data_IF_882424513093
#
_entry.id   IF_882424513093
#
_cell.length_a   1.000
_cell.length_b   1.000
_cell.length_c   1.000
_cell.angle_alpha   90.00
_cell.angle_beta   90.00
_cell.angle_gamma   90.00
#
_symmetry.space_group_name_H-M   'P 1'
#
loop_
_entity.id
_entity.type
_entity.pdbx_description
1 polymer ?
#
# COMPACT_ATOMS: atom_id res chain seq x y z
N UNK A 1 -6.36 -26.59 1.26
CA UNK A 1 -6.91 -26.09 0.05
C UNK A 1 -5.63 -25.43 -0.01
N UNK A 2 -4.84 -25.33 -0.71
CA UNK A 2 -3.97 -24.63 -0.90
C UNK A 2 -4.57 -23.56 -1.83
N UNK A 3 -3.52 -22.96 -2.32
CA UNK A 3 -4.43 -21.87 -3.01
C UNK A 3 -4.90 -20.54 -2.77
N UNK A 4 -5.05 -20.21 -1.47
CA UNK A 4 -5.79 -19.67 -0.81
C UNK A 4 -4.80 -18.31 -1.34
N UNK A 5 -5.32 -17.40 -1.81
CA UNK A 5 -4.79 -15.58 -2.06
C UNK A 5 -4.67 -15.44 -0.52
N UNK A 6 -3.41 -14.62 -0.69
CA UNK A 6 -3.42 -13.97 0.63
C UNK A 6 -3.43 -12.35 0.26
N UNK A 7 -4.35 -11.66 1.22
CA UNK A 7 -5.06 -10.80 0.71
C UNK A 7 -3.57 -9.58 1.08
N UNK A 8 -3.33 -8.36 0.42
CA UNK A 8 -1.96 -7.42 0.84
C UNK A 8 -2.93 -5.62 0.67
N UNK A 9 -2.52 -5.26 2.07
CA UNK A 9 -3.45 -4.07 2.22
C UNK A 9 -2.12 -3.07 2.55
N UNK A 10 -2.73 -2.23 1.95
CA UNK A 10 -1.60 -1.15 1.19
C UNK A 10 -2.37 -0.05 2.44
N UNK A 11 -1.66 0.92 3.40
CA UNK A 11 -1.85 1.57 4.01
C UNK A 11 -0.62 2.91 3.53
N UNK A 12 -1.05 4.10 3.71
CA UNK A 12 -0.65 5.37 3.46
C UNK A 12 -0.77 6.51 4.99
N UNK A 13 0.45 6.32 5.93
CA UNK A 13 0.09 7.23 6.98
C UNK A 13 0.65 9.03 6.73
N UNK A 14 0.49 9.79 7.34
CA UNK A 14 0.92 10.65 7.23
C UNK A 14 1.89 10.80 8.29
N UNK A 15 3.24 10.91 7.79
CA UNK A 15 4.53 10.91 9.05
C UNK A 15 4.64 12.28 10.08
N UNK A 16 3.97 13.48 9.69
CA UNK A 16 3.72 14.29 10.71
C UNK A 16 2.37 14.50 11.59
N UNK A 17 1.57 13.69 11.29
CA UNK A 17 0.36 13.11 12.37
C UNK A 17 0.35 12.22 12.59
N UNK A 18 0.67 10.87 11.92
CA UNK A 18 1.56 9.59 12.49
C UNK A 18 -0.61 8.65 12.39
N UNK A 19 -1.07 9.47 10.93
CA UNK A 19 -2.55 9.08 10.57
C UNK A 19 -2.61 8.83 9.41
N UNK A 20 -3.46 7.32 9.41
CA UNK A 20 -3.67 7.06 8.00
C UNK A 20 -4.05 7.77 6.78
N UNK A 21 -4.07 7.74 5.69
CA UNK A 21 -4.77 9.02 4.80
C UNK A 21 -5.46 7.82 3.99
N UNK A 22 -5.02 6.61 3.62
CA UNK A 22 -5.35 6.20 1.81
C UNK A 22 -5.40 4.78 2.82
N UNK A 23 -6.15 3.87 2.59
CA UNK A 23 -5.98 2.49 2.48
C UNK A 23 -6.77 1.69 1.48
N UNK A 24 -5.85 0.74 1.08
CA UNK A 24 -6.36 -0.14 -0.44
C UNK A 24 -5.89 -1.76 -0.12
N UNK A 25 -6.84 -2.46 -0.38
CA UNK A 25 -6.78 -4.03 -0.47
C UNK A 25 -6.32 -4.68 -1.72
N UNK A 26 -5.59 -5.13 -1.93
CA UNK A 26 -5.14 -5.69 -3.28
C UNK A 26 -5.59 -7.74 -3.59
N UNK A 27 -5.87 -8.26 -3.94
CA UNK A 27 -6.42 -9.36 -3.76
C UNK A 27 -4.40 -10.82 -3.60
N UNK A 28 -4.05 -9.74 -4.16
CA UNK A 28 -2.26 -10.73 -4.65
C UNK A 28 -1.29 -9.18 -4.83
N UNK A 29 -0.06 -9.66 -4.45
CA UNK A 29 1.02 -8.95 -4.24
C UNK A 29 1.91 -8.60 -5.47
N UNK A 30 1.30 -8.96 -6.65
CA UNK A 30 1.70 -8.99 -8.10
C UNK A 30 0.65 -7.57 -7.94
N UNK A 31 -0.36 -7.57 -7.84
CA UNK A 31 -1.19 -6.14 -8.19
C UNK A 31 -1.04 -5.33 -7.30
N UNK A 32 -0.38 -5.47 -6.07
CA UNK A 32 0.57 -4.60 -4.87
C UNK A 32 1.26 -3.60 -5.64
N UNK A 33 2.18 -4.42 -5.72
CA UNK A 33 3.44 -4.13 -6.91
C UNK A 33 3.54 -2.72 -7.96
N UNK A 34 2.36 -3.65 -8.91
CA UNK A 34 2.21 -2.83 -9.56
C UNK A 34 1.83 -1.22 -9.64
N UNK A 35 0.75 -1.20 -8.46
CA UNK A 35 0.36 -0.15 -8.23
C UNK A 35 1.04 0.83 -7.46
N UNK A 36 2.09 0.35 -6.64
CA UNK A 36 2.96 1.40 -6.07
C UNK A 36 4.11 1.98 -6.47
N UNK A 37 4.45 1.17 -7.73
CA UNK A 37 5.07 1.37 -8.82
C UNK A 37 5.00 2.63 -9.82
N UNK A 38 3.64 2.84 -9.85
CA UNK A 38 2.74 4.21 -10.72
C UNK A 38 4.01 5.47 -10.22
N UNK A 39 3.96 6.04 -11.36
CA UNK A 39 4.34 7.51 -10.57
C UNK A 39 3.28 8.05 -10.44
N UNK A 40 1.66 7.81 -10.59
CA UNK A 40 0.72 8.23 -10.14
C UNK A 40 0.92 8.24 -8.48
N UNK A 41 0.75 6.90 -8.18
CA UNK A 41 0.95 6.44 -6.76
C UNK A 41 2.23 7.47 -5.89
N UNK A 42 3.39 7.59 -6.68
CA UNK A 42 4.48 7.92 -6.10
C UNK A 42 4.34 9.42 -6.27
N UNK A 43 3.57 10.19 -7.10
CA UNK A 43 3.52 11.15 -6.86
C UNK A 43 2.32 12.10 -5.67
N UNK A 44 1.48 11.50 -5.67
CA UNK A 44 0.52 11.91 -4.77
C UNK A 44 1.05 11.26 -3.44
N UNK A 45 1.68 10.35 -3.11
CA UNK A 45 2.14 9.78 -1.76
C UNK A 45 3.71 10.00 -1.41
N UNK A 46 4.61 10.69 -1.75
CA UNK A 46 6.07 10.85 -1.62
C UNK A 46 6.44 10.27 -0.02
N UNK A 47 7.25 9.44 -0.57
CA UNK A 47 7.85 8.92 0.92
C UNK A 47 8.46 9.68 2.10
N UNK A 48 8.54 10.76 1.37
CA UNK A 48 9.54 11.86 2.33
C UNK A 48 8.44 12.20 3.11
N UNK A 49 7.22 12.45 2.87
CA UNK A 49 6.42 12.60 3.51
C UNK A 49 4.92 11.84 4.23
N UNK A 50 5.10 10.94 3.48
CA UNK A 50 4.20 10.05 4.09
C UNK A 50 5.19 7.97 4.00
N UNK A 51 4.49 7.38 4.61
CA UNK A 51 4.95 6.01 5.37
C UNK A 51 3.82 5.10 4.29
N UNK A 52 4.39 4.12 3.71
CA UNK A 52 4.31 2.88 2.97
C UNK A 52 3.72 2.06 3.79
N UNK A 53 3.07 1.22 3.90
CA UNK A 53 2.93 0.25 5.33
C UNK A 53 2.06 -1.09 4.37
N UNK A 54 2.50 -1.93 4.20
CA UNK A 54 2.17 -3.12 4.08
C UNK A 54 2.02 -4.25 4.35
N UNK A 55 0.88 -4.92 4.47
CA UNK A 55 0.71 -6.17 5.46
C UNK A 55 -0.15 -6.96 4.48
N UNK A 56 0.35 -8.28 4.91
CA UNK A 56 -0.20 -9.53 3.86
C UNK A 56 -0.90 -10.37 4.82
N UNK A 57 -2.66 -11.25 4.76
CA UNK A 57 -3.51 -12.17 5.35
C UNK A 57 -3.43 -12.86 4.72
#
# INVERSE_FOLDING_TARGET
MAGKAKSVYLTVTEKSKHTAVFRKVFFNASDYNAYVKTDEFKAQWPTTEYDIIKETY
#
